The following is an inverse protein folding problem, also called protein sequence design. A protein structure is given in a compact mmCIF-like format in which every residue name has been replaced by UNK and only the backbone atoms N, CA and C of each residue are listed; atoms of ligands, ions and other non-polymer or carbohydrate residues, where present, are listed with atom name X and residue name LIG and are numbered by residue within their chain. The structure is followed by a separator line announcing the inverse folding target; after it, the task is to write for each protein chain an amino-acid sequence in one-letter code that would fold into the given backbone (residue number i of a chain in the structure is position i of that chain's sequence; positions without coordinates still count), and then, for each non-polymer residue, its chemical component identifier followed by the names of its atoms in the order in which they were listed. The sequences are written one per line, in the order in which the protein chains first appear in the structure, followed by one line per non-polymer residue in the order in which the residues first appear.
data_IF_681104215181
#
_entry.id   IF_681104215181
#
_cell.length_a   1.000
_cell.length_b   1.000
_cell.length_c   1.000
_cell.angle_alpha   90.00
_cell.angle_beta   90.00
_cell.angle_gamma   90.00
#
_symmetry.space_group_name_H-M   'P 1'
#
loop_
_entity.id
_entity.type
_entity.pdbx_description
1 polymer ?
#
# COMPACT_ATOMS: atom_id res chain seq x y z
N UNK A 1 -28.04 4.98 -5.02
CA UNK A 1 -27.17 4.17 -5.79
C UNK A 1 -26.90 4.74 -7.22
N UNK A 2 -25.37 5.03 -6.41
CA UNK A 2 -24.74 6.49 -7.90
C UNK A 2 -23.97 5.45 -8.62
N UNK A 3 -24.43 5.59 -10.08
CA UNK A 3 -23.78 4.39 -11.20
C UNK A 3 -22.11 4.86 -10.91
N UNK A 4 -20.97 3.59 -10.56
CA UNK A 4 -19.93 4.32 -10.87
C UNK A 4 -19.69 4.07 -12.12
N UNK A 5 -19.45 5.44 -12.82
CA UNK A 5 -18.58 5.93 -13.90
C UNK A 5 -17.29 5.20 -14.07
N UNK A 6 -16.63 4.23 -14.53
CA UNK A 6 -15.41 3.39 -14.70
C UNK A 6 -15.47 4.43 -16.28
N UNK A 7 -14.57 5.25 -15.82
CA UNK A 7 -13.48 6.02 -17.11
C UNK A 7 -12.26 5.79 -17.30
N UNK A 8 -11.88 5.08 -18.24
CA UNK A 8 -10.72 4.59 -18.38
C UNK A 8 -10.15 5.91 -19.74
N UNK A 9 -8.68 6.52 -19.03
CA UNK A 9 -8.18 7.49 -19.19
C UNK A 9 -6.92 6.47 -19.94
N UNK A 10 -6.90 7.44 -21.32
CA UNK A 10 -5.59 7.16 -21.60
C UNK A 10 -4.34 7.35 -21.31
N UNK A 11 -3.67 6.98 -21.41
CA UNK A 11 -2.06 7.12 -20.85
C UNK A 11 -1.49 8.97 -21.29
N UNK A 12 -2.14 9.16 -22.32
CA UNK A 12 -2.16 10.70 -23.15
C UNK A 12 -2.84 12.09 -22.01
N UNK A 13 -4.03 11.40 -21.57
CA UNK A 13 -4.70 12.01 -20.67
C UNK A 13 -3.85 12.31 -19.10
N UNK A 14 -3.12 11.50 -19.04
CA UNK A 14 -2.56 11.79 -17.27
C UNK A 14 -0.92 12.02 -17.99
N UNK A 15 -0.40 11.95 -18.65
CA UNK A 15 0.57 12.33 -19.05
C UNK A 15 0.31 14.03 -19.54
N UNK A 16 -0.61 14.16 -19.94
CA UNK A 16 -0.82 15.78 -19.75
C UNK A 16 -2.04 16.54 -18.41
N UNK A 17 -2.29 15.95 -18.01
CA UNK A 17 -2.34 16.13 -16.15
C UNK A 17 -0.68 16.60 -15.27
N UNK A 18 0.07 15.48 -15.42
CA UNK A 18 1.09 15.48 -15.10
C UNK A 18 1.79 16.50 -15.86
N UNK A 19 1.78 17.26 -16.32
CA UNK A 19 2.72 18.03 -17.31
C UNK A 19 2.15 19.37 -16.45
N UNK A 20 0.75 19.32 -16.86
CA UNK A 20 0.44 21.15 -16.73
C UNK A 20 0.35 21.25 -15.05
N UNK A 21 -0.15 20.20 -14.42
CA UNK A 21 0.10 20.60 -12.95
C UNK A 21 1.48 20.47 -12.45
N UNK A 22 2.77 20.03 -12.80
CA UNK A 22 3.51 19.86 -12.69
C UNK A 22 4.30 21.40 -12.66
N UNK A 23 3.97 22.01 -14.14
CA UNK A 23 4.02 23.38 -14.60
C UNK A 23 3.75 24.37 -14.05
N UNK A 24 2.21 24.00 -13.44
CA UNK A 24 1.82 25.06 -12.82
C UNK A 24 2.54 25.45 -11.60
N UNK A 25 2.40 24.32 -10.34
CA UNK A 25 3.21 24.55 -9.11
C UNK A 25 4.64 25.17 -9.37
N UNK A 26 5.22 24.79 -10.58
CA UNK A 26 6.82 24.92 -10.40
C UNK A 26 6.55 26.74 -10.74
N UNK A 27 5.80 26.86 -11.62
CA UNK A 27 6.30 28.40 -12.16
C UNK A 27 5.43 29.40 -11.28
N UNK A 28 4.28 28.59 -10.32
CA UNK A 28 3.94 29.90 -8.80
C UNK A 28 4.73 29.73 -7.62
N UNK A 29 6.23 29.03 -7.94
CA UNK A 29 7.47 28.91 -7.04
C UNK A 29 6.90 28.06 -5.46
N UNK A 30 6.36 27.03 -6.17
CA UNK A 30 6.15 25.72 -5.38
C UNK A 30 7.53 24.79 -4.77
N UNK A 31 7.62 24.31 -4.00
CA UNK A 31 8.93 23.01 -3.72
C UNK A 31 8.56 22.24 -3.50
N UNK A 32 7.43 22.25 -2.27
CA UNK A 32 7.33 21.12 -1.34
C UNK A 32 5.54 20.50 -1.37
N UNK A 33 5.41 19.50 -1.99
CA UNK A 33 3.83 19.72 -2.32
C UNK A 33 3.35 18.66 -1.62
N UNK A 34 2.76 18.77 -0.51
CA UNK A 34 1.52 17.73 0.38
C UNK A 34 0.21 17.31 -0.80
N UNK A 35 0.53 15.87 -1.29
CA UNK A 35 -1.00 15.22 -1.81
C UNK A 35 -1.75 14.99 -0.52
N UNK A 36 -2.73 15.53 -0.80
CA UNK A 36 -4.20 15.21 0.32
C UNK A 36 -5.41 14.53 -0.31
N UNK A 37 -5.06 13.81 -0.49
CA UNK A 37 -6.15 13.06 -1.72
C UNK A 37 -6.17 11.53 -1.31
N UNK A 38 -7.63 10.73 -1.66
CA UNK A 38 -7.87 9.43 -1.97
C UNK A 38 -6.99 8.99 -2.87
N UNK A 39 -6.97 7.51 -2.85
CA UNK A 39 -6.60 7.10 -4.27
C UNK A 39 -7.39 7.36 -5.33
N UNK A 40 -6.44 7.66 -5.79
CA UNK A 40 -7.07 8.67 -7.96
C UNK A 40 -6.49 8.82 -8.89
N UNK A 41 -6.67 8.67 -9.90
CA UNK A 41 -5.78 9.45 -10.92
C UNK A 41 -4.94 10.26 -10.56
N UNK A 42 -5.18 11.33 -10.05
CA UNK A 42 -4.66 12.67 -9.73
C UNK A 42 -4.13 12.91 -8.54
N UNK A 43 -3.87 12.02 -7.83
CA UNK A 43 -3.17 11.27 -6.68
C UNK A 43 -1.55 10.91 -7.66
N UNK A 44 -1.92 10.06 -8.39
CA UNK A 44 -0.96 9.07 -9.18
C UNK A 44 -0.28 10.45 -10.04
N UNK A 45 -1.01 10.93 -10.82
CA UNK A 45 -0.25 12.35 -11.65
C UNK A 45 0.20 13.30 -10.56
N UNK A 46 -0.26 13.83 -9.65
CA UNK A 46 0.78 14.77 -8.84
C UNK A 46 1.94 14.10 -8.35
N UNK A 47 1.77 12.58 -8.13
CA UNK A 47 3.05 12.22 -7.77
C UNK A 47 4.52 12.11 -8.72
N UNK A 48 3.38 11.86 -10.14
CA UNK A 48 4.58 11.59 -11.28
C UNK A 48 4.83 13.66 -11.97
N UNK A 49 4.03 14.38 -11.23
CA UNK A 49 4.30 15.73 -11.72
C UNK A 49 5.44 16.15 -10.99
N UNK A 50 5.72 15.80 -9.33
CA UNK A 50 6.23 15.90 -8.47
C UNK A 50 8.02 15.53 -8.66
N UNK A 51 7.74 14.46 -9.23
CA UNK A 51 9.19 13.68 -9.77
C UNK A 51 9.51 14.24 -10.76
N UNK A 52 8.84 14.43 -12.00
CA UNK A 52 9.26 15.64 -13.43
C UNK A 52 9.66 17.10 -13.25
N UNK A 53 8.91 17.45 -12.20
CA UNK A 53 8.95 19.34 -12.30
C UNK A 53 10.13 19.29 -10.98
N UNK A 54 11.10 18.46 -10.59
CA UNK A 54 12.08 18.90 -9.09
C UNK A 54 11.04 19.38 -7.97
N UNK A 55 10.09 18.67 -7.89
CA UNK A 55 9.15 19.10 -6.12
C UNK A 55 9.33 17.49 -5.41
N UNK A 56 9.48 18.24 -4.42
CA UNK A 56 9.55 17.31 -3.17
C UNK A 56 8.15 17.30 -2.78
N UNK A 57 8.09 16.07 -2.66
CA UNK A 57 6.44 15.39 -2.85
C UNK A 57 6.15 14.38 -1.36
N UNK A 58 4.91 14.78 -0.59
CA UNK A 58 4.60 14.63 1.08
C UNK A 58 3.16 13.91 0.61
N UNK A 59 3.18 12.54 1.04
CA UNK A 59 2.02 11.75 1.28
C UNK A 59 1.69 12.55 2.55
N UNK A 60 0.06 13.14 2.33
CA UNK A 60 -0.29 13.20 3.89
C UNK A 60 -1.52 12.04 4.42
N UNK A 61 -1.57 11.83 4.97
CA UNK A 61 -2.71 10.38 5.42
C UNK A 61 -4.01 11.30 5.46
N UNK A 62 -4.62 10.52 4.47
CA UNK A 62 -6.28 11.57 4.58
C UNK A 62 -6.90 10.64 5.88
N UNK A 63 -8.00 11.32 5.89
CA UNK A 63 -9.15 11.46 7.18
C UNK A 63 -8.51 11.46 8.37
N UNK A 64 -7.14 12.23 9.02
CA UNK A 64 -6.65 12.32 9.96
C UNK A 64 -7.59 13.77 10.46
N UNK A 65 -7.48 13.76 11.76
CA UNK A 65 -7.89 14.96 12.42
C UNK A 65 -7.64 16.50 12.29
N UNK A 66 -8.18 17.47 12.30
CA UNK A 66 -7.38 19.14 11.17
C UNK A 66 -6.29 19.53 12.01
N UNK A 67 -6.29 19.39 13.63
CA UNK A 67 -5.05 19.58 14.30
C UNK A 67 -3.65 18.31 14.03
N UNK A 68 -3.78 17.20 13.40
CA UNK A 68 -3.17 16.49 13.12
C UNK A 68 -2.24 16.45 11.92
N UNK A 69 -3.60 17.43 10.63
CA UNK A 69 -3.42 17.70 9.56
C UNK A 69 -2.72 19.14 9.71
N UNK A 70 -2.44 19.60 10.74
CA UNK A 70 -2.02 21.22 10.90
C UNK A 70 -0.44 21.26 10.94
N UNK A 71 -0.05 20.12 12.19
CA UNK A 71 0.93 19.33 12.82
C UNK A 71 2.19 18.73 11.30
N UNK A 72 1.38 17.65 10.35
CA UNK A 72 2.33 17.55 9.18
C UNK A 72 2.74 18.36 8.73
N UNK A 73 1.91 19.31 8.35
CA UNK A 73 2.21 20.52 7.91
C UNK A 73 3.50 21.07 7.89
N UNK A 74 3.63 22.10 8.80
CA UNK A 74 4.67 22.14 9.34
C UNK A 74 5.66 21.14 9.89
N UNK A 75 5.88 19.93 10.00
CA UNK A 75 6.63 19.20 9.97
C UNK A 75 7.26 18.87 9.07
N UNK A 76 6.36 19.09 7.70
CA UNK A 76 7.28 18.91 6.63
C UNK A 76 7.52 19.82 5.36
N UNK A 77 7.18 21.24 6.40
CA UNK A 77 7.66 22.50 5.51
C UNK A 77 6.68 22.75 4.58
N UNK A 78 5.29 22.10 4.41
CA UNK A 78 4.42 22.70 3.34
C UNK A 78 4.46 23.43 2.44
N UNK A 79 4.35 24.10 1.03
CA UNK A 79 4.35 25.27 0.58
C UNK A 79 3.12 24.91 0.11
N UNK A 80 2.80 24.05 -0.92
CA UNK A 80 1.83 23.94 -1.92
C UNK A 80 0.81 22.29 -1.09
N UNK A 81 -0.32 22.60 -1.46
CA UNK A 81 -1.34 21.35 -1.23
C UNK A 81 -2.00 21.13 -2.23
N UNK A 82 -2.24 19.66 -2.55
CA UNK A 82 -3.48 19.31 -3.34
C UNK A 82 -4.11 18.49 -2.63
N UNK A 83 -5.30 19.07 -2.76
CA UNK A 83 -6.40 18.10 -1.47
C UNK A 83 -8.01 18.08 -2.41
N UNK A 84 -8.72 16.87 -2.28
CA UNK A 84 -9.98 16.96 -2.81
C UNK A 84 -10.76 18.15 -2.20
N UNK A 85 -12.20 18.72 -2.88
CA UNK A 85 -12.94 19.43 -2.50
C UNK A 85 -14.12 19.02 -0.77
N UNK A 86 -13.69 19.89 0.05
CA UNK A 86 -14.63 19.36 1.65
C UNK A 86 -14.16 18.66 2.63
N UNK A 87 -12.62 17.79 1.85
CA UNK A 87 -11.75 17.18 2.82
C UNK A 87 -10.66 18.09 3.21
N UNK A 88 -10.02 19.42 3.37
CA UNK A 88 -9.50 20.27 3.68
C UNK A 88 -9.99 21.29 4.19
N UNK A 89 -10.21 21.52 5.45
CA UNK A 89 -10.41 23.23 6.43
C UNK A 89 -9.41 24.12 5.97
N UNK A 90 -10.11 24.10 4.93
CA UNK A 90 -9.18 25.62 4.10
C UNK A 90 -8.99 26.78 5.27
N UNK A 91 -9.96 27.33 5.78
CA UNK A 91 -9.98 28.60 6.51
C UNK A 91 -9.18 28.49 7.39
N UNK A 92 -9.48 26.91 8.20
CA UNK A 92 -8.69 27.17 9.64
C UNK A 92 -7.34 27.01 9.27
N UNK A 93 -6.53 26.51 8.47
CA UNK A 93 -5.38 25.83 8.11
C UNK A 93 -5.08 26.81 7.66
N UNK A 94 -5.51 27.52 7.17
CA UNK A 94 -4.81 28.79 6.91
C UNK A 94 -4.33 30.35 7.79
N UNK A 95 -4.94 30.10 8.76
CA UNK A 95 -5.07 30.86 10.26
C UNK A 95 -3.88 29.76 10.99
N UNK A 96 -3.62 28.98 10.90
CA UNK A 96 -2.95 27.94 11.52
C UNK A 96 -1.72 28.13 11.10
N UNK A 97 -1.58 27.57 9.41
CA UNK A 97 -0.09 27.44 8.85
C UNK A 97 0.00 28.63 8.01
N UNK A 98 0.15 29.70 8.22
CA UNK A 98 0.78 31.08 7.07
C UNK A 98 1.51 30.49 6.07
N UNK A 99 2.20 29.70 6.40
CA UNK A 99 3.63 29.13 5.11
C UNK A 99 2.63 28.39 4.10
N UNK A 100 1.71 27.99 4.03
CA UNK A 100 0.94 27.77 2.90
C UNK A 100 1.14 28.71 1.52
N UNK A 101 1.58 28.36 0.30
CA UNK A 101 1.75 29.59 -0.85
C UNK A 101 0.37 29.22 -1.67
N UNK A 102 0.11 27.67 -2.13
CA UNK A 102 -0.72 27.30 -2.93
C UNK A 102 -1.40 26.72 -2.56
N UNK A 103 -2.51 26.63 -3.15
CA UNK A 103 -3.65 25.19 -2.92
C UNK A 103 -4.29 24.81 -4.01
N UNK A 104 -4.50 23.28 -4.62
CA UNK A 104 -5.02 22.66 -6.16
C UNK A 104 -6.45 22.12 -5.58
N UNK A 105 -7.18 22.41 -5.77
CA UNK A 105 -8.37 21.67 -5.62
C UNK A 105 -8.93 20.71 -6.60
N UNK A 106 -8.72 19.66 -6.09
CA UNK A 106 -9.26 18.85 -7.22
C UNK A 106 -10.81 18.44 -6.79
N UNK A 107 -11.75 18.69 -7.75
CA UNK A 107 -13.53 18.75 -7.99
C UNK A 107 -13.46 17.26 -8.32
N UNK A 108 -14.64 16.39 -7.90
CA UNK A 108 -15.08 15.21 -8.44
C UNK A 108 -16.07 15.38 -9.92
N UNK A 109 -16.25 14.86 -11.30
CA UNK A 109 -17.02 15.21 -11.93
C UNK A 109 -18.23 15.07 -11.46
N UNK A 110 -19.48 15.64 -11.46
CA UNK A 110 -20.35 15.76 -10.65
C UNK A 110 -21.34 16.00 -9.19
N UNK A 111 -20.39 16.29 -8.97
CA UNK A 111 -20.00 16.61 -7.30
C UNK A 111 -20.99 18.12 -7.59
N UNK A 112 -21.85 18.15 -6.26
CA UNK A 112 -22.72 19.36 -6.29
C UNK A 112 -21.73 20.62 -5.98
N UNK A 113 -20.15 20.55 -5.80
CA UNK A 113 -19.42 21.01 -5.30
C UNK A 113 -18.64 22.14 -6.81
N UNK A 114 -19.30 21.90 -8.05
CA UNK A 114 -18.90 22.41 -9.03
C UNK A 114 -19.75 24.00 -9.37
N UNK A 115 -20.38 24.37 -7.85
CA UNK A 115 -21.11 25.39 -8.01
C UNK A 115 -19.69 26.56 -7.40
N UNK A 116 -19.10 26.88 -8.87
CA UNK A 116 -18.21 28.17 -8.26
C UNK A 116 -17.80 28.78 -7.16
N UNK A 117 -19.14 29.17 -5.97
CA UNK A 117 -19.48 29.90 -4.81
C UNK A 117 -18.82 28.76 -4.12
N UNK A 118 -18.99 27.44 -3.91
CA UNK A 118 -18.43 27.11 -2.61
C UNK A 118 -16.52 26.97 -2.58
N UNK A 119 -16.29 27.01 -3.60
CA UNK A 119 -14.11 27.36 -3.72
C UNK A 119 -13.68 28.24 -3.24
N UNK A 120 -13.59 28.29 -2.21
CA UNK A 120 -12.70 29.52 -1.80
C UNK A 120 -12.19 30.13 -2.64
N UNK A 121 -12.29 31.03 -3.26
CA UNK A 121 -11.34 31.85 -4.20
C UNK A 121 -10.47 32.67 -3.16
N UNK A 122 -9.33 32.84 -2.75
CA UNK A 122 -8.76 33.81 -2.66
C UNK A 122 -8.75 34.59 -1.24
N UNK A 123 -9.54 33.96 -0.37
CA UNK A 123 -9.47 34.42 0.80
C UNK A 123 -9.09 34.43 2.04
N UNK A 124 -7.46 35.58 1.64
CA UNK A 124 -6.59 35.59 2.58
C UNK A 124 -5.98 36.43 1.98
N UNK A 125 -5.33 36.62 0.64
CA UNK A 125 -4.65 37.64 0.43
C UNK A 125 -3.40 37.35 -0.21
N UNK A 126 -2.96 35.66 0.35
CA UNK A 126 -1.38 35.25 0.62
C UNK A 126 -1.52 33.71 -0.21
N UNK A 127 -2.44 33.05 0.02
CA UNK A 127 -2.65 31.75 -0.74
C UNK A 127 -3.13 31.90 -1.94
N UNK A 128 -2.43 31.25 -3.21
CA UNK A 128 -2.73 30.70 -4.49
C UNK A 128 -3.56 29.84 -4.70
N UNK A 129 -5.08 29.97 -5.02
CA UNK A 129 -6.26 29.06 -5.09
C UNK A 129 -6.54 28.87 -6.42
N UNK A 130 -5.84 27.57 -7.28
CA UNK A 130 -6.62 26.99 -8.04
C UNK A 130 -7.38 25.65 -8.16
N UNK A 131 -8.23 25.14 -9.15
CA UNK A 131 -9.03 24.03 -9.44
C UNK A 131 -8.26 22.88 -10.24
N UNK A 132 -7.73 22.11 -10.31
CA UNK A 132 -7.37 20.99 -10.51
C UNK A 132 -7.86 20.87 -12.75
N UNK A 133 -9.20 20.83 -12.64
CA UNK A 133 -9.90 20.78 -13.49
C UNK A 133 -9.82 22.50 -14.85
N UNK A 134 -9.29 23.57 -13.80
CA UNK A 134 -9.31 24.85 -14.72
C UNK A 134 -7.49 24.77 -15.00
N UNK A 135 -6.68 24.60 -14.09
CA UNK A 135 -5.13 24.22 -14.68
C UNK A 135 -5.21 23.18 -16.13
N UNK A 136 -5.85 22.22 -16.46
CA UNK A 136 -6.53 21.85 -17.57
C UNK A 136 -7.07 22.02 -18.29
N UNK A 137 -8.16 23.19 -18.06
CA UNK A 137 -9.36 23.05 -19.45
C UNK A 137 -8.46 24.93 -19.52
N UNK A 138 -8.05 25.49 -19.32
CA UNK A 138 -7.00 26.85 -19.30
C UNK A 138 -5.83 26.71 -20.81
N UNK A 139 -5.85 25.12 -20.79
CA UNK A 139 -5.11 25.03 -21.92
C UNK A 139 -5.03 24.22 -23.07
N UNK A 140 -4.81 24.51 -24.17
CA UNK A 140 -5.42 24.11 -25.85
C UNK A 140 -4.86 22.65 -25.54
N UNK A 141 -5.43 21.57 -25.95
CA UNK A 141 -5.80 19.86 -25.93
C UNK A 141 -4.29 19.74 -26.32
N UNK A 142 -3.45 20.40 -27.03
CA UNK A 142 -2.31 19.48 -27.64
C UNK A 142 -0.95 20.12 -26.33
N UNK A 143 -1.08 20.55 -25.62
CA UNK A 143 -0.54 21.07 -24.59
C UNK A 143 -0.20 20.01 -23.66
N UNK A 144 1.04 19.83 -23.32
CA UNK A 144 1.65 19.36 -21.91
C UNK A 144 1.53 17.82 -22.56
N UNK A 145 1.51 17.21 -23.60
CA UNK A 145 0.88 15.53 -24.19
C UNK A 145 2.51 15.22 -23.92
N UNK A 146 3.46 15.90 -24.37
CA UNK A 146 4.67 15.16 -24.27
C UNK A 146 6.01 15.70 -22.86
N UNK A 147 5.88 14.64 -21.95
CA UNK A 147 6.96 14.79 -20.61
C UNK A 147 8.40 15.13 -21.20
N UNK A 148 8.62 16.21 -20.05
CA UNK A 148 9.50 16.97 -20.06
C UNK A 148 10.71 15.86 -20.23
N UNK A 149 11.95 16.31 -21.02
CA UNK A 149 13.05 15.27 -20.85
C UNK A 149 14.01 15.31 -19.73
N UNK A 150 14.13 13.80 -19.57
CA UNK A 150 14.53 13.73 -17.90
C UNK A 150 16.24 13.97 -18.02
N UNK A 151 16.56 14.66 -17.80
CA UNK A 151 18.02 14.50 -17.91
C UNK A 151 18.34 13.07 -16.76
N UNK A 152 18.84 12.25 -17.22
CA UNK A 152 19.55 11.22 -16.46
C UNK A 152 20.46 11.27 -15.45
N UNK A 153 21.26 12.37 -15.49
CA UNK A 153 22.42 12.96 -14.34
C UNK A 153 21.16 13.49 -13.05
N UNK A 154 19.94 14.15 -12.76
CA UNK A 154 19.41 14.51 -12.20
C UNK A 154 18.12 13.70 -11.32
N UNK A 155 18.45 13.28 -10.20
CA UNK A 155 17.56 12.45 -9.51
C UNK A 155 16.31 12.97 -9.27
N UNK A 156 15.39 12.76 -8.68
CA UNK A 156 13.97 13.34 -8.36
C UNK A 156 14.17 13.86 -6.87
N UNK A 157 12.94 14.54 -6.66
CA UNK A 157 13.36 15.30 -5.35
C UNK A 157 12.85 13.47 -4.53
N UNK A 158 13.41 13.59 -2.92
CA UNK A 158 13.08 13.13 -2.03
C UNK A 158 11.17 12.81 -1.81
N UNK A 159 10.57 11.77 -1.27
CA UNK A 159 9.33 11.24 -1.08
C UNK A 159 9.37 11.65 0.33
N UNK A 160 8.48 12.00 1.29
CA UNK A 160 8.23 11.90 2.58
C UNK A 160 6.60 11.47 2.29
N UNK A 161 7.28 10.73 3.78
CA UNK A 161 5.60 9.69 4.23
C UNK A 161 5.38 10.05 5.68
N UNK A 162 4.81 9.65 6.16
CA UNK A 162 3.96 9.62 7.79
C UNK A 162 3.77 8.48 8.30
N UNK A 163 4.56 7.88 8.84
CA UNK A 163 4.14 6.44 9.83
C UNK A 163 3.39 6.96 10.61
N UNK A 164 2.66 5.50 11.39
CA UNK A 164 0.90 5.98 12.03
C UNK A 164 1.42 6.78 13.37
N UNK A 165 2.60 6.56 13.45
CA UNK A 165 3.26 7.42 15.17
C UNK A 165 3.19 8.67 14.83
N UNK A 166 3.24 9.38 13.60
CA UNK A 166 3.56 10.92 13.00
C UNK A 166 4.77 10.88 13.10
N UNK A 167 5.79 10.09 13.29
CA UNK A 167 7.12 10.28 12.10
C UNK A 167 7.15 10.55 10.82
N UNK A 168 7.89 11.44 10.57
CA UNK A 168 7.84 11.97 9.06
C UNK A 168 9.52 11.05 8.90
N UNK A 169 8.95 10.64 8.01
CA UNK A 169 10.50 9.48 7.10
C UNK A 169 10.39 10.40 5.61
N UNK A 170 11.66 9.98 5.57
CA UNK A 170 12.14 10.59 3.99
C UNK A 170 13.05 9.18 3.21
N UNK A 171 12.15 9.33 1.72
CA UNK A 171 12.63 8.13 1.09
C UNK A 171 13.44 8.86 -0.08
N UNK A 172 14.47 8.20 -0.72
CA UNK A 172 15.19 9.06 -1.61
C UNK A 172 14.58 7.79 -2.62
N UNK A 173 14.79 8.56 -3.95
CA UNK A 173 14.43 7.80 -5.12
C UNK A 173 15.01 6.05 -5.14
N UNK A 174 16.01 6.22 -4.91
CA UNK A 174 16.48 4.89 -4.89
C UNK A 174 16.25 3.84 -3.54
N UNK A 175 15.64 4.41 -2.96
CA UNK A 175 14.96 3.42 -1.91
C UNK A 175 13.62 3.31 -2.43
N UNK A 176 13.08 3.94 -3.19
CA UNK A 176 11.72 3.57 -3.80
C UNK A 176 11.83 2.72 -4.55
N UNK A 177 12.94 2.95 -5.94
CA UNK A 177 13.06 1.74 -6.52
C UNK A 177 13.73 0.71 -6.08
N UNK A 178 14.59 0.57 -4.79
CA UNK A 178 14.93 -0.88 -4.27
C UNK A 178 13.76 -1.38 -3.86
N UNK A 179 12.88 -0.90 -3.20
CA UNK A 179 11.22 -1.06 -2.66
C UNK A 179 10.65 -2.19 -3.89
N UNK A 180 10.73 -1.36 -5.12
CA UNK A 180 9.77 -1.57 -6.50
C UNK A 180 10.79 -2.74 -6.83
N UNK A 181 11.68 -3.23 -7.04
CA UNK A 181 12.86 -4.30 -7.28
C UNK A 181 12.21 -5.49 -6.21
N UNK A 182 12.86 -5.01 -5.47
CA UNK A 182 12.65 -6.21 -4.18
C UNK A 182 10.88 -6.43 -3.88
N UNK A 183 10.05 -6.00 -4.41
CA UNK A 183 8.51 -6.12 -4.60
C UNK A 183 8.43 -6.92 -5.71
N UNK A 184 8.74 -6.83 -6.79
CA UNK A 184 9.32 -7.59 -7.96
C UNK A 184 9.83 -9.23 -8.00
N UNK A 185 11.05 -8.91 -6.86
CA UNK A 185 11.78 -10.23 -6.86
C UNK A 185 11.35 -11.24 -6.08
N UNK A 186 10.72 -10.70 -5.12
CA UNK A 186 9.96 -11.67 -4.22
C UNK A 186 9.33 -12.65 -4.60
N UNK A 187 8.24 -12.47 -5.62
CA UNK A 187 7.61 -13.43 -6.36
C UNK A 187 8.14 -13.93 -7.37
N UNK A 188 7.74 -15.51 -7.40
CA UNK A 188 8.45 -16.11 -8.76
C UNK A 188 8.30 -15.73 -9.97
N UNK A 189 8.80 -15.78 -10.88
CA UNK A 189 8.43 -15.49 -12.04
C UNK A 189 7.27 -15.57 -12.73
N UNK A 190 6.98 -17.00 -12.85
CA UNK A 190 5.81 -17.54 -13.34
C UNK A 190 4.40 -16.77 -12.39
N UNK A 191 4.37 -16.14 -11.51
CA UNK A 191 3.78 -15.17 -11.06
C UNK A 191 3.84 -14.04 -10.02
N UNK A 192 4.61 -13.44 -11.13
CA UNK A 192 5.08 -11.75 -11.56
C UNK A 192 3.85 -11.00 -11.77
N UNK A 193 3.84 -10.00 -11.21
CA UNK A 193 2.79 -8.87 -11.91
C UNK A 193 2.92 -9.04 -13.70
N UNK A 194 1.85 -8.71 -14.47
CA UNK A 194 2.28 -9.10 -15.58
C UNK A 194 1.04 -8.04 -16.59
N UNK A 195 1.00 -7.42 -17.67
CA UNK A 195 0.22 -6.57 -18.17
C UNK A 195 -0.98 -7.80 -18.30
N UNK A 196 -1.51 -8.68 -18.06
CA UNK A 196 -2.84 -9.13 -18.00
C UNK A 196 -3.27 -9.18 -16.80
N UNK A 197 -3.11 -8.41 -15.55
CA UNK A 197 -3.22 -8.46 -14.39
C UNK A 197 -3.84 -6.55 -14.48
N UNK A 198 -5.13 -7.19 -13.09
CA UNK A 198 -5.38 -5.68 -12.80
C UNK A 198 -5.59 -5.42 -11.26
N UNK A 199 -4.78 -4.58 -11.20
CA UNK A 199 -4.05 -4.53 -9.80
C UNK A 199 -4.95 -3.28 -9.37
N UNK A 200 -5.70 -3.43 -8.17
CA UNK A 200 -5.87 -2.44 -6.92
C UNK A 200 -5.41 -2.22 -5.76
N UNK A 201 -4.92 -1.30 -5.80
CA UNK A 201 -4.62 -0.56 -4.32
C UNK A 201 -5.92 -0.38 -3.11
N UNK A 202 -5.89 -1.41 -2.24
CA UNK A 202 -7.65 -1.63 -1.66
C UNK A 202 -7.08 -0.90 -0.12
N UNK A 203 -5.56 -0.42 -0.15
CA UNK A 203 -5.14 0.57 1.15
C UNK A 203 -4.76 1.67 0.62
N UNK A 204 -4.34 2.89 1.32
CA UNK A 204 -3.58 4.11 0.99
C UNK A 204 -2.50 4.22 0.20
N UNK A 205 -2.22 5.05 -0.77
CA UNK A 205 -1.49 5.35 -1.29
C UNK A 205 -0.70 5.83 -0.49
N UNK A 206 -0.89 6.87 0.55
CA UNK A 206 0.09 7.78 1.18
C UNK A 206 0.54 6.68 1.67
N UNK A 207 0.77 5.41 2.15
CA UNK A 207 1.15 4.11 2.61
C UNK A 207 2.26 3.61 2.13
N UNK A 208 4.05 4.01 2.38
CA UNK A 208 4.75 3.49 1.37
C UNK A 208 4.16 2.28 0.88
N UNK A 209 4.11 0.79 1.60
CA UNK A 209 3.97 -0.36 1.13
C UNK A 209 3.18 -0.37 0.02
N UNK A 210 1.83 0.07 -0.23
CA UNK A 210 0.43 0.02 -1.24
C UNK A 210 1.25 0.88 -2.46
N UNK A 211 1.82 1.90 -2.15
CA UNK A 211 2.33 2.48 -3.31
C UNK A 211 3.55 2.20 -4.12
N UNK A 212 4.69 1.45 -3.54
CA UNK A 212 5.48 0.60 -4.13
C UNK A 212 5.28 -0.43 -4.83
N UNK A 213 3.94 -0.88 -4.52
CA UNK A 213 3.22 -2.30 -4.74
C UNK A 213 2.39 -1.72 -5.93
N UNK A 214 1.71 -0.50 -6.04
CA UNK A 214 1.15 0.13 -7.36
C UNK A 214 2.36 0.61 -8.26
N UNK A 215 3.23 1.44 -7.77
CA UNK A 215 4.76 1.38 -8.96
C UNK A 215 5.22 0.45 -9.53
N UNK A 216 5.34 -1.05 -8.67
CA UNK A 216 5.54 -2.12 -9.42
C UNK A 216 4.55 -2.57 -10.62
N UNK A 217 3.26 -2.87 -9.98
CA UNK A 217 2.68 -2.85 -11.02
C UNK A 217 2.35 -2.07 -12.25
N UNK A 218 2.67 -0.73 -12.36
CA UNK A 218 2.67 0.04 -13.56
C UNK A 218 4.09 -0.37 -13.77
N UNK A 219 4.99 -0.53 -13.16
CA UNK A 219 6.44 -0.64 -14.61
C UNK A 219 6.16 -1.95 -14.95
N UNK A 220 5.24 -3.16 -14.31
CA UNK A 220 4.95 -4.10 -14.86
C UNK A 220 3.96 -3.99 -16.12
N UNK A 221 3.89 -3.47 -16.45
CA UNK A 221 2.78 -2.97 -17.52
C UNK A 221 0.92 -3.29 -17.19
N UNK A 222 0.86 -3.28 -15.67
CA UNK A 222 -0.37 -4.47 -15.25
C UNK A 222 -1.26 -2.51 -15.68
N UNK A 223 -2.80 -2.99 -15.19
CA UNK A 223 -3.53 -2.23 -15.61
C UNK A 223 -3.77 -2.02 -13.78
N UNK A 224 -3.96 -0.48 -13.60
CA UNK A 224 -4.19 -0.02 -12.00
C UNK A 224 -5.68 0.58 -12.07
N UNK A 225 -6.15 -0.32 -11.28
CA UNK A 225 -7.96 0.41 -10.70
C UNK A 225 -7.45 1.40 -9.46
N UNK A 226 -8.43 2.43 -9.38
CA UNK A 226 -7.72 3.42 -8.42
C UNK A 226 -9.37 3.68 -7.99
N UNK A 227 -9.70 3.45 -6.78
CA UNK A 227 -10.87 3.82 -6.45
C UNK A 227 -10.90 4.49 -4.73
N UNK A 228 -11.49 5.73 -4.92
CA UNK A 228 -11.33 6.88 -4.01
C UNK A 228 -11.80 6.00 -2.39
N UNK A 229 -12.96 5.33 -2.63
CA UNK A 229 -13.25 5.00 -1.57
C UNK A 229 -12.29 3.74 -0.66
N UNK A 230 -11.20 2.75 -1.75
CA UNK A 230 -10.18 2.50 -1.11
C UNK A 230 -9.15 3.27 0.15
N UNK A 231 -8.93 2.69 0.75
CA UNK A 231 -8.17 3.06 2.67
C UNK A 231 -9.19 4.24 2.94
N UNK A 232 -10.75 4.25 2.72
CA UNK A 232 -11.91 4.97 3.74
C UNK A 232 -12.56 3.95 4.18
N UNK A 233 -12.60 2.82 3.53
CA UNK A 233 -13.40 2.29 3.71
C UNK A 233 -12.88 0.48 4.26
N UNK A 234 -12.94 -0.05 5.48
CA UNK A 234 -12.52 -1.45 5.60
C UNK A 234 -13.34 -2.72 5.26
N UNK A 235 -14.61 -2.01 3.98
CA UNK A 235 -15.08 -3.18 3.16
C UNK A 235 -14.32 -3.84 2.26
N UNK A 236 -13.82 -4.51 1.28
CA UNK A 236 -13.46 -5.47 0.87
C UNK A 236 -14.19 -5.82 -0.38
N UNK A 237 -15.60 -6.00 0.03
CA UNK A 237 -16.35 -5.71 -0.97
C UNK A 237 -16.69 -5.03 -2.15
N UNK A 238 -17.01 -3.84 -0.82
CA UNK A 238 -17.48 -2.24 -1.51
C UNK A 238 -16.33 -1.63 -2.06
N UNK A 239 -15.09 -1.91 -1.89
CA UNK A 239 -14.02 -1.53 -2.38
C UNK A 239 -13.44 -2.12 -4.15
N UNK A 240 -14.05 -3.33 -3.99
CA UNK A 240 -14.28 -4.07 -5.35
C UNK A 240 -15.27 -3.98 -6.05
N UNK A 241 -16.55 -3.33 -6.00
CA UNK A 241 -17.31 -3.02 -6.32
C UNK A 241 -17.58 -2.62 -8.15
N UNK A 242 -18.21 -3.11 -8.88
CA UNK A 242 -17.84 -2.86 -10.46
C UNK A 242 -16.45 -3.05 -11.31
N UNK A 243 -15.62 -3.77 -10.54
CA UNK A 243 -14.46 -4.11 -11.04
C UNK A 243 -14.16 -5.47 -10.86
N UNK A 244 -12.79 -6.15 -11.35
CA UNK A 244 -12.95 -7.43 -11.74
C UNK A 244 -11.58 -8.16 -11.42
N UNK A 245 -10.64 -7.33 -10.10
CA UNK A 245 -9.15 -6.89 -9.79
C UNK A 245 -8.32 -8.54 -9.77
N UNK A 246 -7.43 -8.86 -10.01
CA UNK A 246 -6.59 -9.96 -10.06
C UNK A 246 -5.58 -9.80 -9.48
N UNK A 247 -4.64 -9.25 -8.58
CA UNK A 247 -4.28 -8.74 -7.56
C UNK A 247 -4.88 -7.20 -6.31
N UNK A 248 -4.75 -7.51 -5.57
CA UNK A 248 -5.39 -6.67 -4.37
C UNK A 248 -4.17 -6.52 -3.57
N UNK A 249 -4.10 -5.23 -2.99
CA UNK A 249 -3.07 -5.00 -2.07
C UNK A 249 -3.90 -4.33 -0.69
N UNK A 250 -3.99 -4.67 0.55
CA UNK A 250 -4.55 -4.34 1.58
C UNK A 250 -3.98 -4.76 3.00
N UNK A 251 -4.63 -4.12 4.37
CA UNK A 251 -4.12 -3.93 5.25
C UNK A 251 -4.78 -5.37 6.34
N UNK A 252 -3.99 -5.36 7.25
CA UNK A 252 -4.65 -6.75 7.89
C UNK A 252 -5.78 -6.49 8.78
N UNK A 253 -6.05 -5.29 9.15
CA UNK A 253 -7.11 -4.71 9.77
C UNK A 253 -8.71 -5.42 8.45
N UNK A 254 -8.29 -4.88 7.68
CA UNK A 254 -9.48 -5.37 6.58
C UNK A 254 -9.74 -6.69 6.11
N UNK A 255 -8.79 -7.44 6.14
CA UNK A 255 -9.07 -8.63 6.25
C UNK A 255 -8.92 -9.18 7.40
N UNK A 256 -8.77 -9.10 8.49
CA UNK A 256 -9.33 -9.28 9.80
C UNK A 256 -11.18 -8.84 10.03
N UNK A 257 -11.31 -7.77 9.51
CA UNK A 257 -12.62 -7.62 9.49
C UNK A 257 -13.54 -8.56 8.72
N UNK A 258 -12.94 -9.06 7.25
CA UNK A 258 -13.25 -9.93 6.13
C UNK A 258 -13.49 -11.47 6.84
N UNK A 259 -12.49 -11.65 7.04
CA UNK A 259 -12.66 -12.99 8.22
C UNK A 259 -13.98 -13.09 9.21
N UNK A 260 -13.85 -12.29 9.89
CA UNK A 260 -14.80 -12.23 10.66
C UNK A 260 -16.28 -12.38 10.34
N UNK A 261 -16.37 -11.29 9.44
CA UNK A 261 -17.76 -11.35 8.82
C UNK A 261 -18.24 -12.73 7.40
N UNK A 262 -17.28 -13.26 7.25
CA UNK A 262 -17.07 -14.56 6.64
C UNK A 262 -17.70 -15.81 7.51
N UNK A 263 -16.63 -16.00 8.74
CA UNK A 263 -16.87 -16.69 9.59
C UNK A 263 -18.02 -16.97 10.40
N UNK A 264 -18.66 -15.81 10.60
CA UNK A 264 -19.94 -15.61 10.88
C UNK A 264 -21.70 -16.29 10.30
N UNK A 265 -20.42 -16.42 9.07
CA UNK A 265 -21.86 -17.18 8.23
C UNK A 265 -21.51 -18.53 7.94
N UNK A 266 -20.58 -19.17 8.74
CA UNK A 266 -20.24 -20.36 8.72
C UNK A 266 -21.11 -21.14 10.29
N UNK A 267 -22.48 -20.78 9.68
CA UNK A 267 -23.44 -21.41 10.84
C UNK A 267 -23.88 -23.25 10.64
N UNK A 268 -23.47 -23.58 9.48
CA UNK A 268 -24.16 -24.98 9.42
C UNK A 268 -23.10 -25.91 9.89
N UNK A 269 -23.77 -27.01 10.47
CA UNK A 269 -22.02 -28.24 10.50
C UNK A 269 -21.84 -28.76 9.48
N UNK A 270 -22.35 -29.01 7.99
CA UNK A 270 -22.10 -29.10 7.17
C UNK A 270 -20.89 -28.03 6.16
N UNK A 271 -21.21 -27.06 6.25
CA UNK A 271 -20.48 -26.15 5.70
C UNK A 271 -18.89 -25.79 6.17
N UNK A 272 -19.17 -26.14 7.89
CA UNK A 272 -17.84 -26.46 8.51
C UNK A 272 -16.87 -27.68 8.40
N UNK A 273 -17.67 -28.67 8.06
CA UNK A 273 -16.55 -29.78 7.57
C UNK A 273 -16.27 -29.59 6.45
N UNK A 274 -17.32 -29.07 5.41
CA UNK A 274 -16.39 -28.68 4.19
C UNK A 274 -15.56 -27.35 4.08
N UNK A 275 -15.77 -26.54 4.95
CA UNK A 275 -14.29 -26.22 5.55
C UNK A 275 -13.11 -26.40 5.82
N UNK A 276 -13.61 -27.33 7.45
CA UNK A 276 -12.05 -28.16 7.86
C UNK A 276 -11.66 -28.94 6.55
N UNK A 277 -12.02 -29.63 6.18
CA UNK A 277 -11.50 -30.57 4.79
C UNK A 277 -10.38 -29.32 3.89
N UNK A 278 -11.05 -28.35 3.50
CA UNK A 278 -10.20 -27.42 2.60
C UNK A 278 -9.09 -26.94 3.23
N UNK A 279 -9.43 -26.16 4.64
CA UNK A 279 -8.02 -26.38 5.26
C UNK A 279 -7.24 -27.25 5.49
N UNK A 280 -7.40 -28.44 5.88
CA UNK A 280 -6.48 -29.45 5.69
C UNK A 280 -5.82 -29.58 4.75
N UNK A 281 -6.59 -29.84 3.63
CA UNK A 281 -6.17 -29.86 2.28
C UNK A 281 -5.00 -28.70 1.92
N UNK A 282 -5.06 -27.64 2.34
CA UNK A 282 -4.15 -26.77 1.97
C UNK A 282 -2.53 -26.87 3.17
N UNK A 283 -3.37 -26.85 4.64
CA UNK A 283 -2.33 -26.92 5.52
C UNK A 283 -1.37 -28.41 5.06
N UNK A 284 -1.85 -29.40 5.30
CA UNK A 284 -1.46 -30.48 4.65
C UNK A 284 -0.53 -30.93 3.64
N UNK A 285 -1.52 -30.51 2.62
CA UNK A 285 -0.74 -30.96 1.33
C UNK A 285 -0.02 -30.08 0.32
N UNK A 286 -0.47 -28.69 1.03
CA UNK A 286 0.37 -27.34 0.54
C UNK A 286 -0.63 -26.97 -0.85
N UNK A 287 -1.82 -27.53 -1.73
CA UNK A 287 -2.04 -27.53 -2.13
C UNK A 287 -3.31 -26.57 -2.16
N UNK A 288 -4.03 -25.43 -2.90
CA UNK A 288 -5.05 -24.48 -3.08
C UNK A 288 -6.45 -25.79 -3.37
N UNK A 289 -7.57 -25.49 -3.00
CA UNK A 289 -8.32 -26.23 -2.67
C UNK A 289 -8.96 -26.33 -4.73
N UNK A 290 -9.26 -27.36 -5.57
CA UNK A 290 -10.05 -26.88 -6.36
C UNK A 290 -11.34 -26.65 -6.42
N UNK A 291 -12.01 -26.20 -7.58
CA UNK A 291 -13.02 -26.11 -7.31
C UNK A 291 -13.93 -27.80 -7.47
N UNK A 292 -14.29 -28.03 -6.95
CA UNK A 292 -15.41 -29.03 -6.72
C UNK A 292 -17.05 -28.79 -6.70
N UNK A 293 -17.80 -29.36 -7.18
CA UNK A 293 -19.22 -29.63 -6.51
C UNK A 293 -19.54 -29.15 -5.23
N UNK A 294 -18.99 -29.80 -4.12
CA UNK A 294 -19.02 -29.60 -3.32
C UNK A 294 -18.53 -28.11 -2.71
N UNK A 295 -17.01 -27.41 -3.43
CA UNK A 295 -16.69 -26.31 -3.07
C UNK A 295 -18.02 -24.94 -3.65
N UNK A 296 -18.75 -25.40 -4.68
CA UNK A 296 -19.70 -24.37 -4.92
C UNK A 296 -20.31 -24.19 -4.22
N UNK A 297 -20.82 -25.45 -3.39
CA UNK A 297 -22.26 -25.13 -2.12
C UNK A 297 -21.26 -23.81 -0.99
N UNK A 298 -19.82 -24.04 -1.04
CA UNK A 298 -19.45 -23.16 -0.05
C UNK A 298 -19.24 -21.95 -0.74
N UNK A 299 -19.87 -22.03 -2.14
CA UNK A 299 -18.98 -20.46 -2.77
C UNK A 299 -20.34 -19.34 -2.70
N UNK A 300 -21.13 -20.09 -2.63
CA UNK A 300 -22.40 -18.49 -1.69
C UNK A 300 -21.74 -18.30 -0.34
N UNK A 301 -21.09 -18.51 0.65
CA UNK A 301 -20.52 -17.74 1.69
C UNK A 301 -19.43 -17.13 1.72
N UNK A 302 -18.77 -17.44 0.11
CA UNK A 302 -17.66 -16.47 -0.12
C UNK A 302 -17.87 -14.66 -0.38
N UNK A 303 -16.74 -14.24 0.38
CA UNK A 303 -17.00 -12.42 0.24
C UNK A 303 -16.97 -12.41 -1.61
N UNK A 304 -18.15 -11.53 -2.08
CA UNK A 304 -18.08 -11.63 -3.10
C UNK A 304 -17.18 -10.18 -3.56
N UNK A 305 -15.79 -10.75 -4.01
CA UNK A 305 -15.28 -9.86 -4.49
C UNK A 305 -15.42 -9.77 -5.96
N UNK A 306 -14.89 -8.53 -6.61
CA UNK A 306 -15.02 -8.01 -8.09
C UNK A 306 -16.37 -8.73 -8.70
N UNK A 307 -16.93 -8.41 -9.83
CA UNK A 307 -17.57 -8.49 -10.69
C UNK A 307 -17.41 -10.06 -11.06
N UNK A 308 -16.16 -10.73 -11.43
CA UNK A 308 -16.21 -11.77 -11.62
C UNK A 308 -15.49 -13.05 -10.92
N UNK A 309 -16.09 -13.55 -9.93
CA UNK A 309 -15.74 -14.87 -8.92
C UNK A 309 -14.45 -15.58 -9.86
N UNK A 310 -13.53 -15.72 -9.08
CA UNK A 310 -12.38 -16.90 -9.16
C UNK A 310 -11.25 -15.89 -9.86
N UNK A 311 -11.64 -14.57 -10.27
CA UNK A 311 -10.43 -13.80 -10.78
C UNK A 311 -9.38 -13.28 -10.00
N UNK A 312 -9.59 -13.49 -8.84
CA UNK A 312 -8.72 -12.71 -7.70
C UNK A 312 -7.74 -13.94 -7.70
N UNK A 313 -6.16 -14.01 -7.97
CA UNK A 313 -5.47 -14.93 -7.87
C UNK A 313 -4.65 -14.02 -6.75
N UNK A 314 -4.08 -13.05 -6.58
CA UNK A 314 -2.89 -12.74 -5.46
C UNK A 314 -3.72 -11.74 -4.65
N UNK A 315 -3.21 -11.45 -3.30
CA UNK A 315 -3.14 -10.43 -2.19
C UNK A 315 -2.24 -10.27 -1.49
N UNK A 316 -1.87 -9.36 -1.47
CA UNK A 316 -0.85 -8.97 -0.83
C UNK A 316 -1.48 -7.62 0.32
N UNK A 317 -1.10 -8.23 1.86
CA UNK A 317 -1.18 -7.93 2.98
C UNK A 317 -0.26 -7.45 4.08
N UNK A 318 0.09 -6.11 4.21
CA UNK A 318 1.16 -5.60 4.88
C UNK A 318 0.05 -5.24 6.30
N UNK A 319 1.48 -5.92 7.10
CA UNK A 319 0.64 -5.70 8.92
C UNK A 319 2.24 -4.57 9.36
N UNK A 320 1.64 -2.91 9.95
CA UNK A 320 2.88 -1.88 9.92
C UNK A 320 3.00 -1.82 11.79
N UNK A 321 4.60 -2.02 11.90
CA UNK A 321 4.97 -1.81 13.23
C UNK A 321 4.67 -0.89 13.65
N UNK A 322 3.95 -1.24 14.52
CA UNK A 322 3.59 -0.07 15.79
C UNK A 322 1.80 0.93 15.61
N UNK A 323 1.33 0.42 14.26
CA UNK A 323 -0.03 0.51 13.89
C UNK A 323 -1.27 -0.48 15.50
N UNK A 324 -2.25 0.19 15.58
CA UNK A 324 -3.20 -0.58 16.40
C UNK A 324 -4.15 -1.82 16.39
N UNK A 325 -3.10 -2.47 15.23
CA UNK A 325 -3.77 -3.45 14.61
C UNK A 325 -2.88 -5.02 14.83
N UNK A 326 -4.01 -5.67 15.46
CA UNK A 326 -3.02 -7.24 15.63
C UNK A 326 -3.00 -8.00 14.81
N UNK A 327 -1.79 -8.11 14.69
CA UNK A 327 -1.05 -9.18 13.61
C UNK A 327 -2.14 -10.55 13.23
N UNK A 328 -2.36 -10.79 12.06
CA UNK A 328 -3.02 -12.46 11.69
C UNK A 328 -2.30 -13.71 11.84
N UNK A 329 -3.17 -14.23 12.65
CA UNK A 329 -2.80 -15.66 12.92
C UNK A 329 -2.57 -16.86 11.59
N UNK A 330 -1.79 -17.54 11.71
CA UNK A 330 -1.73 -18.98 10.95
C UNK A 330 -2.99 -19.73 10.08
N UNK A 331 -3.84 -19.35 11.29
CA UNK A 331 -5.72 -20.24 10.97
C UNK A 331 -5.94 -19.52 10.46
N UNK A 332 -5.93 -18.00 10.41
CA UNK A 332 -7.00 -16.56 9.97
C UNK A 332 -6.29 -17.13 8.45
N UNK A 333 -5.32 -16.33 8.45
CA UNK A 333 -4.66 -16.52 6.96
C UNK A 333 -4.95 -17.52 6.18
N UNK A 334 -4.79 -18.62 6.90
CA UNK A 334 -5.67 -20.23 5.94
C UNK A 334 -7.22 -20.16 5.27
N UNK A 335 -7.75 -20.22 6.84
CA UNK A 335 -9.45 -19.63 6.38
C UNK A 335 -9.23 -18.28 5.38
N UNK A 336 -8.64 -17.14 5.04
CA UNK A 336 -8.97 -16.21 4.17
C UNK A 336 -8.11 -16.94 3.03
N UNK A 337 -7.16 -17.40 2.73
CA UNK A 337 -7.29 -18.15 1.55
C UNK A 337 -8.34 -19.19 0.93
N UNK A 338 -8.85 -19.87 1.68
CA UNK A 338 -10.08 -20.49 1.17
C UNK A 338 -11.36 -19.49 1.30
N UNK A 339 -11.64 -18.34 1.72
CA UNK A 339 -12.57 -17.58 1.66
C UNK A 339 -12.34 -16.67 0.35
N UNK A 340 -11.19 -15.83 0.11
CA UNK A 340 -10.95 -15.25 -1.14
C UNK A 340 -10.80 -16.18 -2.30
N UNK A 341 -10.29 -17.53 -2.17
CA UNK A 341 -9.80 -18.38 -3.00
C UNK A 341 -8.91 -18.16 -3.96
N UNK A 342 -8.04 -17.10 -2.90
CA UNK A 342 -6.48 -16.98 -3.59
C UNK A 342 -5.62 -16.48 -3.04
N UNK A 343 -4.31 -16.77 -3.26
CA UNK A 343 -3.19 -16.59 -2.79
C UNK A 343 -2.75 -15.51 -2.02
N UNK A 344 -2.15 -15.58 -0.31
CA UNK A 344 -1.93 -14.77 0.02
C UNK A 344 -0.51 -14.54 0.55
N UNK A 345 0.04 -13.11 -0.23
CA UNK A 345 1.61 -12.76 0.82
C UNK A 345 1.25 -11.63 1.87
N UNK A 346 1.63 -12.30 2.95
CA UNK A 346 1.90 -11.31 4.15
C UNK A 346 2.95 -11.18 4.46
N UNK A 347 3.36 -9.64 4.87
CA UNK A 347 4.40 -9.00 4.81
C UNK A 347 4.25 -7.82 6.00
N UNK A 348 5.59 -7.78 6.56
CA UNK A 348 6.11 -6.72 7.73
C UNK A 348 6.44 -5.49 7.62
N UNK A 349 5.86 -4.40 7.65
CA UNK A 349 6.45 -2.46 7.40
C UNK A 349 6.93 -1.90 8.01
N UNK A 350 7.95 -1.57 8.05
CA UNK A 350 8.38 -0.61 9.02
C UNK A 350 8.40 0.99 8.09
N UNK A 351 8.28 2.24 9.38
CA UNK A 351 9.06 3.35 8.98
C UNK A 351 10.02 3.57 8.23
N UNK A 352 11.18 3.35 8.21
CA UNK A 352 12.17 3.62 7.45
C UNK A 352 12.52 2.58 5.99
N UNK A 353 11.73 2.03 5.64
CA UNK A 353 11.75 0.99 4.72
C UNK A 353 10.67 0.72 3.78
N UNK A 354 11.37 1.36 2.49
CA UNK A 354 10.62 1.81 0.99
C UNK A 354 10.30 0.18 1.17
N UNK A 355 8.48 -0.38 1.24
CA UNK A 355 7.95 -1.64 1.00
C UNK A 355 8.12 -2.46 1.80
N UNK A 356 8.01 -3.99 1.78
CA UNK A 356 8.20 -4.82 2.80
C UNK A 356 9.68 -5.10 3.69
N UNK A 357 9.90 -5.37 4.95
CA UNK A 357 10.89 -6.04 5.30
C UNK A 357 10.71 -7.31 5.21
N UNK A 358 10.11 -8.18 5.80
CA UNK A 358 10.10 -9.50 5.37
C UNK A 358 8.56 -9.76 4.84
N UNK A 359 8.51 -10.67 3.78
CA UNK A 359 7.01 -11.33 3.34
C UNK A 359 7.26 -12.53 3.27
N UNK A 360 5.90 -13.65 3.61
CA UNK A 360 5.54 -14.80 3.02
C UNK A 360 5.88 -15.18 1.39
N UNK A 361 6.51 -16.20 1.55
CA UNK A 361 6.23 -16.87 0.08
C UNK A 361 4.51 -17.12 -0.17
N UNK A 362 4.41 -16.93 -2.18
CA UNK A 362 3.39 -17.05 -2.30
C UNK A 362 2.41 -18.61 -1.96
N UNK A 363 3.50 -19.42 -2.14
CA UNK A 363 2.90 -20.69 -1.91
C UNK A 363 3.52 -20.88 -0.11
N UNK A 364 3.53 -20.22 0.71
CA UNK A 364 3.71 -20.45 2.09
C UNK A 364 2.18 -20.45 2.73
N UNK A 365 2.08 -21.79 3.11
CA UNK A 365 1.00 -22.28 3.59
C UNK A 365 1.33 -22.87 5.21
N UNK A 366 2.46 -22.66 5.70
CA UNK A 366 2.85 -23.11 6.93
C UNK A 366 1.63 -22.65 8.21
N UNK A 367 1.58 -23.31 9.34
CA UNK A 367 0.87 -23.34 9.88
C UNK A 367 1.52 -23.55 11.48
N UNK A 368 2.06 -23.00 12.20
CA UNK A 368 2.51 -23.90 13.53
C UNK A 368 1.69 -24.23 14.33
N UNK A 369 2.30 -25.25 15.33
CA UNK A 369 1.82 -25.70 16.11
C UNK A 369 0.85 -25.75 17.09
N UNK A 370 0.14 -24.36 16.78
CA UNK A 370 -0.83 -23.55 17.63
C UNK A 370 0.22 -23.26 19.12
N UNK A 371 1.52 -22.82 18.80
CA UNK A 371 2.19 -22.51 19.70
C UNK A 371 2.22 -20.83 19.84
N UNK A 372 1.91 -20.01 18.98
CA UNK A 372 2.76 -19.21 17.89
C UNK A 372 1.04 -18.06 17.84
N UNK A 373 0.87 -17.16 18.82
CA UNK A 373 -0.42 -16.02 18.25
C UNK A 373 -1.00 -15.76 17.46
N UNK A 374 0.40 -15.56 16.73
CA UNK A 374 0.54 -14.66 15.73
C UNK A 374 1.38 -15.95 13.90
N UNK A 375 0.75 -15.44 13.22
CA UNK A 375 1.54 -15.86 11.40
C UNK A 375 3.22 -15.15 11.92
N UNK A 376 4.25 -16.32 11.37
CA UNK A 376 5.62 -15.58 10.51
C UNK A 376 5.20 -14.84 9.43
N UNK A 377 6.56 -13.47 9.33
CA UNK A 377 5.94 -12.75 8.42
C UNK A 377 7.01 -13.08 7.10
N UNK A 378 7.72 -14.49 7.16
CA UNK A 378 8.76 -14.89 6.25
C UNK A 378 9.59 -14.81 6.11
N UNK A 379 10.41 -14.55 4.73
CA UNK A 379 11.80 -14.33 5.26
C UNK A 379 12.30 -12.72 4.75
N UNK A 380 13.44 -11.80 4.52
CA UNK A 380 13.76 -10.73 4.51
C UNK A 380 13.41 -11.04 2.62
N UNK A 381 12.89 -9.30 2.37
CA UNK A 381 12.93 -9.14 1.13
C UNK A 381 14.41 -9.13 0.21
N UNK A 382 14.59 -9.18 -1.05
CA UNK A 382 15.84 -8.93 -1.60
C UNK A 382 16.75 -7.40 -1.23
N UNK A 383 15.71 -5.86 -1.57
CA UNK A 383 16.22 -4.85 -0.75
C UNK A 383 16.19 -4.74 0.53
N UNK A 384 16.40 -5.37 1.33
CA UNK A 384 16.66 -5.11 2.62
C UNK A 384 17.30 -6.13 3.20
N UNK A 385 18.71 -5.84 3.88
CA UNK A 385 18.85 -6.66 4.87
C UNK A 385 18.90 -6.54 6.10
N UNK A 386 18.57 -7.41 7.39
CA UNK A 386 17.79 -7.44 8.40
C UNK A 386 19.50 -8.09 9.56
N UNK A 387 19.87 -7.29 10.53
CA UNK A 387 20.50 -7.53 11.51
C UNK A 387 20.25 -7.60 12.56
N UNK A 388 20.26 -9.00 13.04
CA UNK A 388 19.47 -9.35 14.91
C UNK A 388 20.90 -9.01 15.91
N UNK A 389 20.28 -7.99 16.72
CA UNK A 389 21.48 -7.14 17.99
C UNK A 389 20.85 -8.17 19.50
N UNK A 390 21.95 -8.32 19.94
CA UNK A 390 21.54 -9.26 21.48
C UNK A 390 21.31 -8.11 22.25
N UNK A 391 19.79 -8.25 22.79
CA UNK A 391 19.56 -7.42 24.52
C UNK A 391 19.48 -7.88 25.26
N UNK A 392 18.96 -7.66 26.66
CA UNK A 392 19.17 -7.99 27.63
C UNK A 392 18.18 -9.56 27.80
N UNK A 393 17.21 -9.32 26.80
CA UNK A 393 16.18 -10.53 26.82
C UNK A 393 16.40 -11.77 25.92
N UNK A 394 16.98 -11.26 24.92
CA UNK A 394 17.17 -12.41 23.81
C UNK A 394 18.62 -11.91 23.30
N UNK A 395 19.71 -13.17 23.14
CA UNK A 395 20.52 -13.60 22.20
C UNK A 395 19.99 -13.84 21.46
N UNK A 396 20.82 -13.47 20.09
CA UNK A 396 21.56 -13.94 18.70
C UNK A 396 21.95 -15.59 19.25
N UNK A 397 22.65 -15.73 20.34
CA UNK A 397 23.40 -17.28 20.91
C UNK A 397 22.10 -18.41 21.14
N UNK A 398 21.32 -17.95 21.36
CA UNK A 398 19.85 -18.85 22.11
C UNK A 398 19.72 -19.92 21.11
N UNK A 399 19.45 -21.08 21.27
CA UNK A 399 18.34 -22.06 20.91
C UNK A 399 17.50 -21.53 19.82
N UNK A 400 16.55 -20.82 20.41
CA UNK A 400 15.95 -19.81 19.20
C UNK A 400 16.54 -18.86 19.28
N UNK A 401 17.02 -18.42 18.24
CA UNK A 401 18.19 -17.21 17.99
C UNK A 401 17.21 -15.98 17.78
N UNK A 402 16.76 -15.42 18.80
CA UNK A 402 15.91 -14.16 18.71
C UNK A 402 16.38 -13.41 19.11
N UNK A 403 16.13 -12.08 18.42
CA UNK A 403 16.92 -10.70 18.51
C UNK A 403 16.18 -9.38 18.76
N UNK A 404 16.77 -8.22 18.84
CA UNK A 404 16.14 -6.48 17.93
C UNK A 404 16.23 -6.55 16.86
N UNK A 405 15.53 -6.56 15.82
CA UNK A 405 15.91 -5.85 14.97
C UNK A 405 15.67 -4.25 14.93
N UNK A 406 17.53 -3.64 15.17
CA UNK A 406 17.15 -2.43 15.46
C UNK A 406 17.79 -1.47 13.81
N UNK A 407 16.86 -0.75 13.90
CA UNK A 407 16.90 0.40 12.67
C UNK A 407 18.16 1.53 13.22
N UNK A 408 18.85 1.33 12.24
CA UNK A 408 20.31 3.07 12.79
C UNK A 408 19.55 3.93 12.56
N UNK A 409 19.01 4.17 13.16
CA UNK A 409 18.37 5.53 13.56
C UNK A 409 18.28 6.39 15.12
N UNK A 410 19.09 6.84 15.53
CA UNK A 410 19.21 7.27 16.90
C UNK A 410 17.93 8.41 17.33
N UNK A 411 17.65 7.59 18.53
CA UNK A 411 16.02 7.75 19.46
C UNK A 411 14.96 6.96 18.98
N UNK A 412 14.79 5.93 19.14
CA UNK A 412 13.48 5.57 19.18
C UNK A 412 13.72 3.44 19.51
N UNK A 413 13.82 3.57 20.79
CA UNK A 413 13.67 2.04 21.32
C UNK A 413 12.68 1.63 20.49
N UNK A 414 12.34 0.95 19.82
CA UNK A 414 11.15 0.22 19.68
C UNK A 414 11.38 -1.26 19.37
N UNK A 415 11.53 -2.49 19.83
CA UNK A 415 11.72 -3.84 19.64
C UNK A 415 10.62 -4.28 18.80
N UNK A 416 11.18 -4.93 17.68
CA UNK A 416 10.54 -6.08 16.67
C UNK A 416 11.51 -7.23 17.53
N UNK A 417 10.51 -8.40 17.88
CA UNK A 417 11.25 -9.48 18.27
C UNK A 417 11.05 -10.79 16.72
N UNK A 418 11.39 -10.45 16.30
CA UNK A 418 11.47 -11.94 15.08
C UNK A 418 12.08 -13.36 15.99
N UNK A 419 10.92 -14.23 16.15
CA UNK A 419 10.86 -15.33 16.66
C UNK A 419 10.67 -16.22 15.63
N UNK A 420 12.05 -17.39 15.29
CA UNK A 420 12.48 -18.00 14.32
C UNK A 420 11.79 -19.77 14.91
N UNK A 421 11.20 -20.01 15.19
CA UNK A 421 10.39 -21.44 15.07
C UNK A 421 10.96 -21.98 13.67
N UNK A 422 11.69 -22.98 13.42
CA UNK A 422 12.05 -24.01 12.50
C UNK A 422 11.46 -25.11 12.73
N UNK A 423 10.35 -25.48 12.35
CA UNK A 423 9.85 -26.90 11.83
C UNK A 423 11.45 -28.43 12.26
N UNK A 424 11.08 -29.24 12.71
CA UNK A 424 12.38 -30.04 12.86
C UNK A 424 12.14 -31.44 11.60
N UNK A 425 11.45 -30.70 10.72
CA UNK A 425 10.82 -32.01 9.85
C UNK A 425 10.55 -30.89 8.37
N UNK A 426 11.50 -30.45 7.68
CA UNK A 426 11.64 -30.01 6.88
C UNK A 426 12.49 -31.37 5.63
N UNK A 427 11.58 -31.35 4.21
CA UNK A 427 11.96 -32.16 3.73
C UNK A 427 13.70 -31.90 3.55
N UNK A 428 14.39 -32.55 2.98
CA UNK A 428 15.91 -32.32 2.59
C UNK A 428 16.73 -31.67 2.17
N UNK A 429 15.69 -31.19 0.88
CA UNK A 429 15.77 -30.21 -0.56
C UNK A 429 15.50 -28.82 0.18
N UNK A 430 14.51 -28.30 1.16
CA UNK A 430 13.89 -27.10 1.56
C UNK A 430 14.71 -26.54 2.35
N UNK A 431 15.00 -27.73 3.15
CA UNK A 431 16.00 -27.04 4.19
C UNK A 431 17.68 -26.74 3.91
N UNK A 432 18.40 -27.27 2.52
CA UNK A 432 19.38 -26.99 1.74
C UNK A 432 19.07 -25.52 0.84
N UNK A 433 17.94 -25.17 0.57
CA UNK A 433 17.75 -24.17 -0.26
C UNK A 433 17.79 -22.83 0.79
N UNK A 434 17.21 -22.61 1.69
CA UNK A 434 16.95 -22.04 3.17
C UNK A 434 17.62 -22.05 3.85
N UNK A 435 18.97 -23.00 4.46
CA UNK A 435 20.26 -23.00 5.08
C UNK A 435 21.07 -22.10 4.26
N UNK A 436 21.39 -22.66 3.01
CA UNK A 436 22.21 -21.75 2.18
C UNK A 436 22.34 -20.83 1.74
N UNK A 437 21.15 -20.29 1.79
CA UNK A 437 20.36 -18.68 1.62
C UNK A 437 20.72 -17.84 2.76
N UNK A 438 20.64 -18.31 3.93
CA UNK A 438 20.95 -18.43 5.50
C UNK A 438 21.76 -18.30 5.64
N UNK A 439 23.13 -18.85 5.70
CA UNK A 439 24.29 -19.38 5.91
C UNK A 439 25.04 -18.21 5.10
N UNK A 440 24.76 -17.60 3.99
CA UNK A 440 25.48 -16.52 3.39
C UNK A 440 25.00 -15.23 3.95
N UNK A 441 24.19 -15.12 4.56
CA UNK A 441 23.42 -13.69 5.39
C UNK A 441 23.75 -13.69 6.92
N UNK A 442 24.85 -13.66 6.99
CA UNK A 442 25.57 -13.62 8.52
C UNK A 442 25.63 -12.38 8.80
N UNK A 443 25.24 -11.28 7.77
CA UNK A 443 25.07 -9.87 7.77
C UNK A 443 23.65 -9.36 7.03
N UNK A 444 23.52 -8.24 7.97
CA UNK A 444 22.61 -8.00 7.73
C UNK A 444 21.97 -6.52 7.81
N UNK A 445 22.88 -5.47 6.62
CA UNK A 445 22.63 -3.99 7.08
C UNK A 445 21.53 -3.26 6.36
N UNK A 446 20.84 -2.20 7.05
CA UNK A 446 19.94 -1.52 6.38
C UNK A 446 20.49 -0.46 5.30
N UNK A 447 20.67 -0.75 4.12
CA UNK A 447 21.59 0.12 3.37
C UNK A 447 20.54 1.30 3.13
N UNK A 448 21.22 2.42 3.69
CA UNK A 448 20.43 4.22 3.55
C UNK A 448 19.97 4.72 2.79
#
# INVERSE_FOLDING_TARGET
MRSSHISNLLIADVTRQINLIGQHIKQNGGERVAIYLPNSIEFVAALFACAYYDLTTILVPFDKPIETIIDLLHKSRTDTVIAAVGSFPFDVITKSYPSLQQLIWVVDEGSKHMDWNEVPTGTGGAVNVSTWQDIISDHEPTAGTELPAVDRNTEPKNILAFWPSGELVEFTPANIVAGIGGQITSVPTTQRITHADLFLPADSLTTVYPLVLTLAALYSNASVALNSVAGRSPDLVFATQGIAPTIIVTSSSILARTHSETAAKLNSSLYRLIHWFQTRSLVQHGVMPLATVLSRLYDSLRPVIGTTPGKLRLVFVSEQVGADSTPLSAEVLSDLRIYLGSRIIYALTTAKVAGAVTQTGIYDYRVDDGTEKYSHFGVPVTSVEINLRDTTEHKTSDQISAGEVSEQSSKSDRLLTLRRSLPQDLPSWAARQGLELWERSRRIILWP
#
